data_IF_448527172802
#
_entry.id   IF_448527172802
#
_cell.length_a   1.000
_cell.length_b   1.000
_cell.length_c   1.000
_cell.angle_alpha   90.00
_cell.angle_beta   90.00
_cell.angle_gamma   90.00
#
_symmetry.space_group_name_H-M   'P 1'
#
loop_
_entity.id
_entity.type
_entity.pdbx_description
1 polymer ?
#
# COMPACT_ATOMS: atom_id res chain seq x y z
N UNK A 1 -22.20 -8.57 -3.89
CA UNK A 1 -21.90 -7.43 -2.50
C UNK A 1 -22.97 -7.98 -1.34
N UNK A 2 -22.43 -8.60 -0.11
CA UNK A 2 -22.87 -9.17 0.72
C UNK A 2 -24.03 -7.64 1.30
N UNK A 3 -25.52 -8.21 1.33
CA UNK A 3 -26.49 -7.19 1.70
C UNK A 3 -26.45 -6.93 2.72
N UNK A 4 -26.49 -5.94 3.29
CA UNK A 4 -26.41 -5.02 4.57
C UNK A 4 -27.24 -5.58 5.80
N UNK A 5 -28.41 -5.95 5.16
CA UNK A 5 -29.40 -6.87 6.26
C UNK A 5 -29.15 -8.27 6.59
N UNK A 6 -28.36 -8.82 5.30
CA UNK A 6 -28.01 -10.13 6.04
C UNK A 6 -26.49 -10.27 7.01
N UNK A 7 -25.96 -8.84 6.24
CA UNK A 7 -24.63 -8.65 7.56
C UNK A 7 -25.15 -8.47 9.30
N UNK A 8 -26.22 -7.82 8.73
CA UNK A 8 -26.81 -7.09 10.52
C UNK A 8 -27.75 -8.86 10.91
N UNK A 9 -28.31 -9.50 9.93
CA UNK A 9 -28.56 -10.63 10.91
C UNK A 9 -27.75 -11.76 11.46
N UNK A 10 -26.19 -12.04 10.41
CA UNK A 10 -25.05 -12.50 11.00
C UNK A 10 -24.70 -12.00 12.23
N UNK A 11 -24.42 -10.50 12.40
CA UNK A 11 -24.08 -9.82 13.92
C UNK A 11 -25.04 -10.40 14.64
N UNK A 12 -26.05 -10.56 14.43
CA UNK A 12 -27.74 -10.85 15.43
C UNK A 12 -27.82 -12.15 16.22
N UNK A 13 -26.65 -12.83 14.73
CA UNK A 13 -27.01 -14.00 15.91
C UNK A 13 -25.61 -14.79 16.43
N UNK A 14 -24.51 -13.69 16.15
CA UNK A 14 -22.91 -14.08 16.93
C UNK A 14 -23.30 -13.50 17.60
N UNK A 15 -23.85 -13.87 19.36
CA UNK A 15 -23.18 -13.34 20.13
C UNK A 15 -21.17 -12.86 20.57
N UNK A 16 -21.33 -11.56 20.54
CA UNK A 16 -20.09 -11.18 20.53
C UNK A 16 -19.62 -11.59 22.23
N UNK A 17 -19.70 -11.95 23.39
CA UNK A 17 -19.39 -12.54 24.72
C UNK A 17 -18.55 -14.05 24.03
N UNK A 18 -19.76 -15.07 23.75
CA UNK A 18 -19.80 -16.13 23.33
C UNK A 18 -18.34 -16.57 22.26
N UNK A 19 -18.48 -15.38 20.93
CA UNK A 19 -17.27 -15.62 20.35
C UNK A 19 -15.88 -15.46 20.66
N UNK A 20 -15.99 -14.09 21.58
CA UNK A 20 -14.70 -13.50 22.15
C UNK A 20 -14.37 -14.97 22.89
N UNK A 21 -15.55 -15.26 24.36
CA UNK A 21 -14.92 -16.21 24.71
C UNK A 21 -14.20 -17.81 24.76
N UNK A 22 -14.34 -18.11 23.03
CA UNK A 22 -13.80 -19.09 22.77
C UNK A 22 -12.06 -19.05 22.32
N UNK A 23 -11.64 -17.76 22.20
CA UNK A 23 -10.40 -17.22 22.02
C UNK A 23 -9.73 -16.73 23.52
N UNK A 24 -10.28 -15.88 24.12
CA UNK A 24 -10.15 -14.83 25.33
C UNK A 24 -11.01 -15.62 26.37
N UNK A 25 -10.13 -15.96 27.72
CA UNK A 25 -10.58 -16.68 28.86
C UNK A 25 -11.53 -14.98 29.50
N UNK A 26 -12.39 -14.56 29.56
CA UNK A 26 -13.02 -13.68 29.71
C UNK A 26 -13.85 -13.53 31.33
N UNK A 27 -13.85 -12.61 32.08
CA UNK A 27 -13.76 -12.75 33.35
C UNK A 27 -14.91 -11.64 33.66
N UNK A 28 -16.32 -11.95 33.69
CA UNK A 28 -17.58 -11.00 33.79
C UNK A 28 -17.39 -9.96 35.35
N UNK A 29 -17.45 -8.75 34.59
CA UNK A 29 -17.79 -7.73 35.61
C UNK A 29 -18.45 -6.62 35.66
N UNK A 30 -20.10 -6.72 36.52
CA UNK A 30 -20.76 -6.26 36.26
C UNK A 30 -21.74 -6.33 34.46
N UNK A 31 -21.91 -5.22 33.70
CA UNK A 31 -22.47 -5.51 32.55
C UNK A 31 -21.44 -5.62 31.13
N UNK A 32 -20.02 -5.90 31.78
CA UNK A 32 -18.94 -5.99 31.04
C UNK A 32 -18.36 -7.54 31.29
N UNK A 33 -17.52 -8.22 30.32
CA UNK A 33 -16.40 -9.16 30.14
C UNK A 33 -15.28 -8.69 30.01
N UNK A 34 -13.80 -8.86 31.05
CA UNK A 34 -12.38 -8.79 30.69
C UNK A 34 -11.72 -9.81 30.67
N UNK A 35 -10.89 -9.30 29.53
CA UNK A 35 -9.57 -10.95 29.30
C UNK A 35 -8.17 -9.80 28.64
N UNK A 36 -7.65 -10.69 28.89
CA UNK A 36 -6.34 -10.37 28.00
C UNK A 36 -6.14 -10.53 27.17
N UNK A 37 -5.60 -9.19 26.01
CA UNK A 37 -6.17 -8.45 24.46
C UNK A 37 -5.31 -9.77 24.11
N UNK A 38 -6.01 -10.32 22.92
CA UNK A 38 -5.32 -11.05 21.74
C UNK A 38 -4.46 -10.41 20.95
N UNK A 39 -4.76 -9.60 20.66
CA UNK A 39 -4.17 -8.37 19.81
C UNK A 39 -2.43 -7.63 20.25
N UNK A 40 -2.29 -7.78 21.76
CA UNK A 40 -0.92 -7.39 21.93
C UNK A 40 -0.67 -8.38 23.24
N UNK A 41 0.63 -7.80 23.10
CA UNK A 41 0.86 -8.70 24.63
C UNK A 41 1.11 -7.94 25.76
N UNK A 42 0.42 -8.62 26.38
CA UNK A 42 0.11 -7.63 28.16
C UNK A 42 -0.23 -8.90 29.24
N UNK A 43 0.19 -8.27 30.59
CA UNK A 43 0.25 -9.30 32.18
C UNK A 43 -1.33 -8.87 32.20
N UNK A 44 -2.14 -7.54 32.26
CA UNK A 44 -2.79 -7.40 33.07
C UNK A 44 -4.06 -7.29 31.88
N UNK A 45 -5.29 -7.31 32.48
CA UNK A 45 -6.32 -7.54 31.27
C UNK A 45 -6.79 -5.97 31.28
N UNK A 46 -6.92 -5.37 29.36
CA UNK A 46 -7.07 -4.40 29.22
C UNK A 46 -8.02 -4.26 27.88
N UNK A 47 -8.36 -5.98 27.76
CA UNK A 47 -9.04 -6.03 27.01
C UNK A 47 -10.65 -6.08 27.48
N UNK A 48 -12.11 -5.23 27.06
CA UNK A 48 -13.00 -5.28 27.14
C UNK A 48 -14.20 -5.89 26.52
N UNK A 49 -15.47 -6.63 27.01
CA UNK A 49 -16.52 -6.81 25.98
C UNK A 49 -17.55 -6.01 26.47
N UNK A 50 -18.60 -5.72 25.37
CA UNK A 50 -19.83 -4.81 25.96
C UNK A 50 -20.91 -5.54 25.46
N UNK A 51 -21.79 -6.71 26.04
CA UNK A 51 -22.86 -7.48 25.37
C UNK A 51 -23.90 -6.82 25.37
N UNK A 52 -23.62 -5.80 26.07
CA UNK A 52 -24.90 -4.31 25.74
C UNK A 52 -25.14 -3.80 24.53
N UNK A 53 -23.76 -3.13 23.81
CA UNK A 53 -23.69 -2.84 22.09
C UNK A 53 -22.91 -3.73 21.62
N UNK A 54 -22.77 -4.93 21.62
CA UNK A 54 -22.45 -6.07 20.99
C UNK A 54 -20.91 -5.70 20.42
N UNK A 55 -19.88 -4.97 21.06
CA UNK A 55 -18.90 -4.45 21.00
C UNK A 55 -17.46 -5.14 22.04
N UNK A 56 -16.38 -4.73 21.59
CA UNK A 56 -15.05 -4.70 22.32
C UNK A 56 -14.31 -3.89 22.46
N UNK A 57 -13.54 -3.66 23.33
CA UNK A 57 -12.18 -2.23 22.84
C UNK A 57 -11.12 -2.62 23.59
N UNK A 58 -10.05 -2.52 23.22
CA UNK A 58 -8.78 -3.10 24.24
C UNK A 58 -8.11 -1.43 24.97
N UNK A 59 -8.00 -1.07 25.94
CA UNK A 59 -7.40 -0.44 26.68
C UNK A 59 -6.20 0.14 26.32
N UNK A 60 -4.88 -0.96 26.47
CA UNK A 60 -3.80 -1.15 25.57
C UNK A 60 -3.72 -0.67 24.70
N UNK A 61 -3.90 -1.65 23.23
CA UNK A 61 -3.78 -1.05 22.02
C UNK A 61 -4.56 -0.47 21.05
N UNK A 62 -5.83 -0.32 21.72
CA UNK A 62 -7.12 0.39 21.19
C UNK A 62 -7.15 -0.16 19.97
N UNK A 63 -7.65 -1.51 20.17
CA UNK A 63 -8.03 -2.53 18.99
C UNK A 63 -9.98 -2.15 19.55
N UNK A 64 -10.78 -2.32 18.46
CA UNK A 64 -11.96 -1.73 18.84
C UNK A 64 -12.99 -2.62 17.53
N UNK A 65 -13.86 -2.67 17.90
CA UNK A 65 -15.34 -3.18 16.70
C UNK A 65 -16.49 -4.16 17.15
N UNK A 66 -16.92 -4.68 16.38
CA UNK A 66 -17.84 -5.72 16.47
C UNK A 66 -17.34 -7.03 16.60
N UNK A 67 -18.15 -8.03 16.48
CA UNK A 67 -17.95 -9.74 16.35
C UNK A 67 -17.02 -9.61 14.75
N UNK A 68 -17.75 -9.62 14.06
CA UNK A 68 -16.71 -9.28 13.06
C UNK A 68 -15.14 -8.98 12.66
N UNK A 69 -15.21 -8.05 13.36
CA UNK A 69 -14.06 -6.77 13.36
C UNK A 69 -13.08 -7.57 14.29
N UNK A 70 -14.03 -8.63 15.38
CA UNK A 70 -13.36 -9.28 16.35
C UNK A 70 -12.52 -10.69 15.31
N UNK A 71 -13.25 -11.21 14.32
CA UNK A 71 -13.13 -12.80 13.63
C UNK A 71 -12.00 -12.45 12.66
N UNK A 72 -12.21 -11.24 11.90
CA UNK A 72 -11.20 -10.30 10.81
C UNK A 72 -10.23 -10.50 11.30
N UNK A 73 -9.54 -9.76 12.42
CA UNK A 73 -8.37 -9.36 12.99
C UNK A 73 -7.95 -10.70 13.59
N UNK A 74 -8.58 -11.68 14.69
CA UNK A 74 -7.81 -12.75 15.26
C UNK A 74 -7.26 -13.57 14.40
N UNK A 75 -8.14 -13.96 12.87
CA UNK A 75 -8.04 -14.86 11.56
C UNK A 75 -7.23 -14.63 10.75
N UNK A 76 -7.06 -13.20 10.76
CA UNK A 76 -6.44 -12.75 10.00
C UNK A 76 -7.06 -12.81 8.37
N UNK A 77 -8.51 -12.74 8.80
CA UNK A 77 -9.41 -12.97 7.79
C UNK A 77 -9.67 -11.34 6.93
N UNK A 78 -10.18 -11.65 5.42
CA UNK A 78 -11.36 -10.65 4.96
C UNK A 78 -12.06 -10.19 5.72
N UNK A 79 -13.19 -9.33 5.51
CA UNK A 79 -14.62 -8.54 5.75
C UNK A 79 -15.14 -9.51 5.56
N UNK A 80 -15.23 -9.96 4.39
CA UNK A 80 -16.32 -11.07 3.43
C UNK A 80 -16.30 -12.64 3.90
N UNK A 81 -14.80 -12.64 4.10
CA UNK A 81 -14.65 -14.32 4.68
C UNK A 81 -14.94 -14.46 6.25
N UNK A 82 -14.46 -13.18 7.02
CA UNK A 82 -15.50 -13.30 8.26
C UNK A 82 -16.94 -13.54 8.38
N UNK A 83 -17.64 -12.26 7.65
CA UNK A 83 -19.07 -12.74 7.46
C UNK A 83 -19.48 -14.39 7.20
N UNK A 84 -18.64 -14.67 6.16
CA UNK A 84 -18.74 -16.10 5.96
C UNK A 84 -18.57 -17.17 6.83
N UNK A 85 -17.95 -16.80 7.49
CA UNK A 85 -17.42 -18.14 9.00
C UNK A 85 -18.68 -17.73 9.85
N UNK A 86 -18.53 -16.41 10.32
CA UNK A 86 -19.52 -16.38 11.25
C UNK A 86 -21.22 -16.88 10.67
N UNK A 87 -21.50 -16.89 9.41
CA UNK A 87 -22.49 -17.03 9.02
C UNK A 87 -23.00 -18.57 8.81
N UNK A 88 -21.79 -19.15 8.78
CA UNK A 88 -21.81 -20.94 8.74
C UNK A 88 -21.53 -21.39 9.90
N UNK A 89 -21.26 -20.96 11.29
CA UNK A 89 -20.86 -21.04 12.40
C UNK A 89 -22.86 -21.25 12.64
N UNK A 90 -23.68 -20.43 12.22
CA UNK A 90 -25.28 -19.98 12.62
C UNK A 90 -25.97 -20.89 12.18
N UNK A 91 -25.81 -21.90 10.75
CA UNK A 91 -26.52 -22.33 9.99
C UNK A 91 -27.09 -21.15 8.99
N UNK A 92 -27.28 -20.05 8.86
CA UNK A 92 -27.39 -19.16 7.47
C UNK A 92 -26.69 -19.99 6.44
N UNK A 93 -27.81 -19.95 5.08
CA UNK A 93 -27.17 -19.95 4.18
C UNK A 93 -26.90 -18.61 3.58
N UNK A 94 -25.76 -18.78 2.47
CA UNK A 94 -24.95 -17.73 2.22
C UNK A 94 -25.81 -16.90 1.50
N UNK A 95 -25.80 -15.37 1.07
CA UNK A 95 -26.55 -15.10 0.04
C UNK A 95 -26.43 -15.30 -1.20
N UNK A 96 -27.35 -16.15 -1.88
CA UNK A 96 -26.99 -16.32 -3.61
C UNK A 96 -26.24 -14.88 -4.05
N UNK A 97 -25.29 -15.26 -3.61
CA UNK A 97 -24.07 -14.20 -4.56
C UNK A 97 -24.83 -14.29 -6.03
N UNK A 98 -24.61 -13.23 -7.27
CA UNK A 98 -25.29 -13.56 -8.53
C UNK A 98 -24.30 -14.42 -8.88
N UNK A 99 -24.76 -15.76 -8.97
CA UNK A 99 -23.82 -16.78 -9.39
C UNK A 99 -23.15 -17.03 -10.94
N UNK A 100 -23.78 -16.05 -11.26
CA UNK A 100 -23.11 -15.45 -12.69
C UNK A 100 -21.67 -14.52 -12.29
N UNK A 101 -21.79 -13.80 -11.34
CA UNK A 101 -20.79 -12.72 -10.91
C UNK A 101 -19.32 -13.55 -10.76
N UNK A 102 -20.03 -14.13 -9.50
CA UNK A 102 -19.09 -15.21 -8.90
C UNK A 102 -18.27 -16.23 -9.82
N UNK A 103 -19.39 -17.11 -10.75
CA UNK A 103 -18.43 -17.75 -12.02
C UNK A 103 -17.39 -16.98 -12.87
N UNK A 104 -18.10 -15.64 -13.00
CA UNK A 104 -16.89 -14.85 -14.20
C UNK A 104 -15.70 -14.67 -13.27
N UNK A 105 -16.11 -14.41 -11.85
CA UNK A 105 -14.07 -13.16 -11.49
C UNK A 105 -13.69 -15.59 -11.02
N UNK A 106 -14.14 -16.47 -10.59
CA UNK A 106 -13.55 -17.63 -10.88
C UNK A 106 -12.97 -17.63 -12.03
N UNK A 107 -13.36 -17.72 -13.11
CA UNK A 107 -13.17 -18.11 -14.32
C UNK A 107 -12.02 -16.88 -14.98
N UNK A 108 -11.91 -16.09 -14.55
CA UNK A 108 -10.65 -15.00 -14.43
C UNK A 108 -9.29 -15.26 -14.00
N UNK A 109 -9.81 -16.02 -12.33
CA UNK A 109 -8.46 -16.35 -11.86
C UNK A 109 -7.59 -17.52 -12.68
N UNK A 110 -8.55 -18.58 -12.65
CA UNK A 110 -8.36 -19.64 -13.25
C UNK A 110 -7.32 -19.19 -14.94
N UNK A 111 -7.97 -18.12 -15.65
CA UNK A 111 -7.23 -17.74 -16.98
C UNK A 111 -5.75 -17.52 -16.34
N UNK A 112 -6.03 -16.18 -15.51
CA UNK A 112 -4.85 -15.31 -14.65
C UNK A 112 -3.85 -16.89 -14.60
N UNK A 113 -3.96 -18.43 -14.03
CA UNK A 113 -3.05 -18.95 -13.20
C UNK A 113 -3.09 -19.80 -14.40
N UNK A 114 -3.95 -20.05 -15.25
CA UNK A 114 -3.19 -20.75 -17.15
C UNK A 114 -1.92 -19.79 -17.80
N UNK A 115 -2.15 -18.18 -17.76
CA UNK A 115 -1.49 -17.63 -18.21
C UNK A 115 -0.59 -17.68 -17.62
N UNK A 116 -0.02 -17.46 -16.24
CA UNK A 116 0.87 -17.53 -15.41
C UNK A 116 1.53 -19.05 -15.65
N UNK A 117 1.28 -20.00 -16.02
CA UNK A 117 1.85 -21.40 -16.15
C UNK A 117 2.72 -21.56 -17.46
N UNK A 118 1.71 -21.08 -18.38
CA UNK A 118 2.32 -20.46 -20.50
C UNK A 118 3.56 -19.42 -20.25
N UNK A 119 3.29 -18.63 -19.41
CA UNK A 119 4.95 -17.75 -19.07
C UNK A 119 5.65 -18.26 -18.32
N UNK A 120 5.54 -19.44 -17.54
CA UNK A 120 6.55 -19.46 -17.01
C UNK A 120 7.50 -20.97 -17.37
N UNK A 121 6.83 -22.07 -18.20
CA UNK A 121 7.15 -22.73 -19.09
C UNK A 121 7.77 -22.57 -20.27
N UNK A 122 7.46 -21.17 -20.76
CA UNK A 122 7.83 -20.32 -22.28
C UNK A 122 9.49 -19.67 -21.37
N UNK A 123 9.32 -19.43 -20.15
CA UNK A 123 10.76 -19.24 -19.79
C UNK A 123 11.68 -20.32 -19.41
N UNK A 124 11.18 -21.74 -19.69
CA UNK A 124 12.16 -22.98 -18.65
C UNK A 124 12.33 -23.37 -20.39
N UNK A 125 11.71 -23.32 -21.15
CA UNK A 125 12.15 -23.70 -22.98
C UNK A 125 13.27 -23.89 -23.26
N UNK A 126 13.36 -24.71 -24.01
CA UNK A 126 14.95 -24.94 -24.54
C UNK A 126 14.73 -24.17 -26.21
N UNK A 127 14.13 -22.53 -25.81
CA UNK A 127 14.56 -21.89 -27.02
C UNK A 127 15.70 -20.83 -26.90
N UNK A 128 16.47 -20.32 -28.00
CA UNK A 128 17.22 -19.19 -27.63
C UNK A 128 16.86 -17.68 -26.88
N UNK A 129 15.39 -17.40 -27.40
CA UNK A 129 14.65 -16.32 -26.93
C UNK A 129 14.56 -16.84 -25.05
N UNK A 130 13.84 -17.86 -24.73
CA UNK A 130 13.73 -18.47 -23.11
C UNK A 130 15.30 -18.26 -22.57
N UNK A 131 16.33 -18.58 -23.29
CA UNK A 131 17.73 -18.49 -22.66
C UNK A 131 18.07 -17.05 -22.43
N UNK A 132 17.94 -16.23 -23.57
CA UNK A 132 18.01 -14.64 -23.79
C UNK A 132 17.19 -13.72 -22.02
N UNK A 133 15.88 -14.76 -22.16
CA UNK A 133 14.93 -14.00 -20.87
C UNK A 133 15.65 -14.67 -19.48
N UNK A 134 15.92 -16.03 -19.65
CA UNK A 134 16.33 -16.43 -18.39
C UNK A 134 17.86 -15.63 -18.37
N UNK A 135 18.69 -15.45 -19.28
CA UNK A 135 20.12 -14.44 -18.54
C UNK A 135 19.46 -13.31 -17.86
N UNK A 136 18.18 -12.52 -18.87
CA UNK A 136 17.75 -11.12 -18.30
C UNK A 136 17.97 -11.37 -16.49
N UNK A 137 16.72 -12.75 -15.92
CA UNK A 137 16.71 -12.47 -15.14
C UNK A 137 18.12 -13.06 -14.35
N UNK A 138 19.18 -13.80 -14.52
CA UNK A 138 20.02 -13.96 -13.51
C UNK A 138 21.39 -13.34 -13.77
N UNK A 139 21.66 -13.00 -14.64
CA UNK A 139 22.81 -12.23 -15.17
C UNK A 139 22.66 -10.94 -14.88
N UNK A 140 21.57 -10.19 -15.79
CA UNK A 140 21.18 -8.71 -15.60
C UNK A 140 20.77 -8.16 -14.31
N UNK A 141 20.09 -9.33 -13.78
CA UNK A 141 19.45 -8.77 -12.22
C UNK A 141 20.15 -9.59 -11.20
N UNK A 142 20.46 -10.71 -11.57
CA UNK A 142 21.08 -11.29 -10.43
C UNK A 142 20.44 -11.82 -9.72
N UNK A 143 19.07 -12.56 -10.22
CA UNK A 143 18.18 -13.24 -9.26
C UNK A 143 18.44 -14.74 -9.65
N UNK A 144 17.63 -15.41 -8.35
CA UNK A 144 18.46 -16.63 -7.52
C UNK A 144 17.14 -17.40 -8.33
N UNK A 145 17.77 -18.72 -8.52
CA UNK A 145 16.12 -19.82 -9.54
C UNK A 145 15.55 -20.06 -8.68
N UNK A 146 15.73 -19.80 -6.92
CA UNK A 146 14.69 -19.33 -5.46
C UNK A 146 13.52 -17.93 -6.17
N UNK A 147 14.16 -17.40 -5.98
CA UNK A 147 13.60 -15.74 -6.50
C UNK A 147 12.55 -15.69 -7.61
N UNK A 148 13.03 -16.58 -9.07
CA UNK A 148 12.24 -16.51 -10.04
C UNK A 148 11.20 -17.56 -9.73
N UNK A 149 11.37 -18.62 -9.07
CA UNK A 149 9.98 -19.44 -8.93
C UNK A 149 9.43 -18.60 -7.84
N UNK A 150 9.95 -17.86 -6.10
CA UNK A 150 8.78 -17.51 -5.82
C UNK A 150 7.95 -16.33 -5.90
N UNK A 151 8.38 -15.45 -7.12
CA UNK A 151 7.87 -14.67 -7.57
C UNK A 151 7.15 -15.25 -8.55
N UNK A 152 7.11 -16.33 -9.45
CA UNK A 152 6.29 -16.90 -10.64
C UNK A 152 6.65 -16.15 -12.07
N UNK A 153 8.35 -15.58 -11.87
CA UNK A 153 8.42 -14.97 -13.53
C UNK A 153 8.75 -15.74 -14.20
N UNK A 154 8.01 -15.00 -15.66
CA UNK A 154 7.87 -15.79 -16.42
C UNK A 154 8.81 -15.16 -17.96
N UNK A 155 8.23 -15.87 -19.05
CA UNK A 155 8.68 -14.92 -20.38
C UNK A 155 7.34 -15.31 -21.73
N UNK A 156 6.94 -13.96 -21.76
CA UNK A 156 5.93 -14.12 -22.97
C UNK A 156 6.73 -13.89 -24.54
N UNK A 157 6.43 -15.26 -25.69
CA UNK A 157 7.18 -15.24 -27.00
C UNK A 157 6.85 -14.04 -27.02
N UNK A 158 7.56 -14.17 -28.40
CA UNK A 158 7.40 -13.13 -29.39
C UNK A 158 6.16 -13.62 -30.39
N UNK A 159 5.23 -13.97 -30.13
CA UNK A 159 4.20 -14.41 -30.61
C UNK A 159 2.52 -13.42 -30.69
N UNK A 160 2.01 -13.17 -31.85
CA UNK A 160 0.79 -12.38 -32.01
C UNK A 160 -0.21 -13.02 -31.04
N UNK A 161 -0.56 -14.64 -31.03
CA UNK A 161 -1.57 -15.63 -30.49
C UNK A 161 -1.30 -16.66 -30.20
N UNK A 162 -0.11 -16.85 -29.33
CA UNK A 162 0.52 -17.89 -28.63
C UNK A 162 -0.52 -18.07 -27.76
N UNK A 163 -0.21 -17.18 -26.83
CA UNK A 163 -1.03 -17.31 -25.23
C UNK A 163 -2.93 -17.50 -25.65
N UNK A 164 -3.26 -16.83 -26.76
CA UNK A 164 -4.86 -17.10 -27.12
C UNK A 164 -5.06 -18.60 -27.63
N UNK A 165 -3.82 -19.31 -28.21
CA UNK A 165 -4.34 -20.24 -28.60
C UNK A 165 -4.37 -21.93 -27.85
N UNK A 166 -3.29 -21.21 -26.69
CA UNK A 166 -2.93 -21.85 -25.47
C UNK A 166 -3.99 -22.00 -24.80
N UNK A 167 -4.92 -20.40 -24.05
CA UNK A 167 -5.62 -20.79 -23.87
C UNK A 167 -7.24 -21.39 -24.41
N UNK A 168 -7.55 -21.01 -25.42
CA UNK A 168 -8.41 -21.30 -26.48
C UNK A 168 -9.06 -22.95 -25.92
N UNK A 169 -7.16 -23.30 -26.26
CA UNK A 169 -7.43 -24.99 -25.89
C UNK A 169 -7.69 -25.39 -24.78
N UNK A 170 -7.41 -24.88 -23.82
CA UNK A 170 -7.87 -24.91 -22.29
C UNK A 170 -9.20 -24.89 -22.22
N UNK A 171 -10.26 -24.64 -23.15
CA UNK A 171 -11.85 -24.09 -23.62
C UNK A 171 -12.00 -22.87 -22.67
N UNK A 172 -11.22 -21.96 -23.21
CA UNK A 172 -11.64 -20.42 -22.24
C UNK A 172 -12.33 -19.94 -23.72
N UNK A 173 -13.37 -18.90 -23.82
CA UNK A 173 -14.07 -18.61 -24.96
C UNK A 173 -13.39 -17.09 -25.18
N UNK A 174 -13.47 -16.55 -26.41
CA UNK A 174 -13.07 -15.31 -26.83
C UNK A 174 -13.38 -14.05 -25.82
N UNK A 175 -14.50 -14.52 -25.96
CA UNK A 175 -14.98 -13.45 -24.52
C UNK A 175 -14.27 -13.04 -23.31
N UNK A 176 -14.17 -14.15 -22.79
CA UNK A 176 -13.51 -14.46 -21.27
C UNK A 176 -11.78 -13.99 -20.95
N UNK A 177 -11.38 -14.56 -22.47
CA UNK A 177 -10.25 -14.02 -23.03
C UNK A 177 -9.73 -12.45 -22.76
N UNK A 178 -10.99 -12.03 -24.00
CA UNK A 178 -11.08 -10.34 -23.66
C UNK A 178 -11.35 -10.05 -22.43
N UNK A 179 -12.27 -10.17 -21.55
CA UNK A 179 -12.16 -9.51 -20.38
C UNK A 179 -11.16 -10.07 -19.35
N UNK A 180 -10.51 -10.72 -19.92
CA UNK A 180 -9.34 -11.14 -18.80
C UNK A 180 -8.19 -9.80 -18.96
N UNK A 181 -7.81 -9.28 -20.33
CA UNK A 181 -7.21 -7.92 -21.08
C UNK A 181 -5.75 -9.28 -20.98
N UNK A 182 -5.84 -10.09 -21.22
CA UNK A 182 -4.21 -10.43 -21.57
C UNK A 182 -4.57 -10.92 -23.24
N UNK A 183 -5.59 -10.78 -23.76
CA UNK A 183 -5.91 -10.46 -25.30
C UNK A 183 -6.44 -9.29 -25.35
N UNK A 184 -6.74 -8.80 -26.83
CA UNK A 184 -7.29 -7.52 -27.26
C UNK A 184 -7.59 -7.53 -28.61
N UNK A 185 -8.91 -6.96 -28.96
CA UNK A 185 -9.07 -7.36 -30.58
C UNK A 185 -8.75 -5.72 -31.39
N UNK A 186 -7.66 -6.34 -32.48
CA UNK A 186 -7.46 -5.11 -33.51
C UNK A 186 -8.71 -4.55 -34.12
N UNK A 187 -8.47 -3.37 -34.61
CA UNK A 187 -9.46 -2.58 -35.77
C UNK A 187 -10.12 -3.64 -36.91
N UNK A 188 -9.63 -5.05 -37.13
CA UNK A 188 -9.56 -5.45 -38.35
C UNK A 188 -10.79 -6.78 -37.91
N UNK A 189 -10.80 -6.72 -36.05
CA UNK A 189 -11.65 -7.58 -35.19
C UNK A 189 -10.63 -9.36 -35.34
N UNK A 190 -9.50 -8.99 -35.48
CA UNK A 190 -8.73 -10.12 -34.76
C UNK A 190 -8.40 -10.08 -33.83
N UNK A 191 -8.02 -11.13 -32.41
CA UNK A 191 -7.87 -10.69 -31.03
C UNK A 191 -5.92 -11.63 -31.41
N UNK A 192 -5.66 -10.91 -30.56
CA UNK A 192 -3.81 -10.72 -30.26
C UNK A 192 -3.88 -10.58 -28.87
N UNK A 193 -2.53 -11.59 -28.73
CA UNK A 193 -1.86 -11.02 -27.33
C UNK A 193 -1.14 -9.62 -26.96
N UNK A 194 -1.22 -9.43 -25.51
CA UNK A 194 -1.08 -7.89 -25.14
C UNK A 194 0.41 -8.12 -24.70
N UNK A 195 0.76 -9.19 -24.14
CA UNK A 195 2.41 -9.57 -24.09
C UNK A 195 3.16 -10.49 -24.99
N UNK A 196 3.63 -9.87 -25.53
CA UNK A 196 4.70 -10.29 -26.59
C UNK A 196 6.52 -10.09 -26.27
N UNK A 197 7.46 -10.43 -26.32
CA UNK A 197 8.60 -10.47 -26.11
C UNK A 197 8.86 -9.75 -25.25
N UNK A 198 8.53 -10.47 -23.78
CA UNK A 198 8.74 -9.27 -22.91
C UNK A 198 8.51 -10.52 -21.33
N UNK A 199 9.46 -10.34 -20.45
CA UNK A 199 9.77 -11.01 -19.01
C UNK A 199 8.33 -10.35 -18.48
N UNK A 200 8.08 -11.62 -18.08
CA UNK A 200 6.35 -11.59 -17.03
C UNK A 200 6.78 -11.79 -15.54
N UNK A 201 5.65 -10.70 -14.93
CA UNK A 201 5.86 -10.69 -13.37
C UNK A 201 4.47 -11.01 -13.04
N UNK A 202 3.86 -12.16 -12.42
CA UNK A 202 2.74 -12.07 -12.03
C UNK A 202 2.56 -11.05 -10.90
N UNK A 203 1.00 -10.53 -11.30
CA UNK A 203 0.63 -9.65 -9.99
C UNK A 203 -0.60 -10.31 -9.11
N UNK A 204 -0.14 -10.72 -7.84
CA UNK A 204 -0.47 -11.62 -6.88
C UNK A 204 -1.01 -10.84 -5.63
N UNK A 205 -2.64 -11.02 -5.42
CA UNK A 205 -3.33 -10.26 -4.63
C UNK A 205 -2.97 -11.02 -2.86
N UNK A 206 -3.43 -10.68 -2.25
CA UNK A 206 -2.77 -10.88 -0.36
C UNK A 206 -3.49 -12.27 0.07
N UNK A 207 -4.28 -13.25 -1.07
CA UNK A 207 -5.00 -14.16 -0.77
C UNK A 207 -4.19 -15.12 -1.44
N UNK A 208 -3.06 -14.52 -2.47
CA UNK A 208 -2.64 -15.93 -2.88
C UNK A 208 -2.84 -16.06 -4.83
N UNK A 209 -3.76 -15.14 -4.81
CA UNK A 209 -4.17 -15.07 -6.32
C UNK A 209 -4.01 -14.24 -7.21
N UNK A 210 -3.26 -15.39 -8.03
CA UNK A 210 -3.29 -14.40 -9.59
C UNK A 210 -3.76 -13.08 -10.26
N UNK A 211 -3.51 -12.09 -10.19
CA UNK A 211 -5.21 -10.87 -10.80
C UNK A 211 -4.61 -10.51 -11.84
N UNK A 212 -3.14 -10.21 -12.40
CA UNK A 212 -2.94 -9.06 -13.12
C UNK A 212 -1.34 -9.78 -13.57
N UNK A 213 -0.74 -8.72 -14.65
CA UNK A 213 0.95 -9.71 -14.62
C UNK A 213 0.98 -7.48 -15.34
N UNK A 214 2.76 -7.44 -14.55
CA UNK A 214 3.84 -6.89 -15.39
C UNK A 214 4.31 -7.23 -16.58
N UNK A 215 4.27 -6.60 -17.78
CA UNK A 215 5.72 -7.33 -18.71
C UNK A 215 6.44 -6.01 -18.97
N UNK A 216 7.94 -6.20 -19.31
CA UNK A 216 8.97 -5.77 -19.28
C UNK A 216 9.52 -6.07 -21.30
N UNK A 217 9.78 -5.33 -21.75
CA UNK A 217 10.16 -5.61 -23.02
C UNK A 217 11.98 -6.03 -22.76
N UNK A 218 12.84 -7.03 -23.38
CA UNK A 218 13.99 -7.56 -23.32
C UNK A 218 14.77 -6.92 -23.95
N UNK A 219 14.17 -5.53 -24.84
CA UNK A 219 14.97 -4.51 -26.05
C UNK A 219 14.60 -3.30 -25.91
N UNK A 220 14.85 -1.97 -26.28
CA UNK A 220 14.67 -0.93 -26.13
C UNK A 220 13.38 -0.45 -27.19
N UNK A 221 12.47 -2.01 -27.52
CA UNK A 221 11.03 -1.05 -27.70
C UNK A 221 10.23 -0.42 -26.56
N UNK A 222 9.25 0.43 -26.97
CA UNK A 222 8.53 1.27 -26.15
C UNK A 222 7.35 0.75 -26.37
N UNK A 223 6.06 0.72 -25.18
CA UNK A 223 6.52 0.82 -23.64
C UNK A 223 7.60 0.11 -23.15
N UNK A 224 8.61 0.34 -22.20
CA UNK A 224 9.01 -0.40 -21.58
C UNK A 224 8.79 -1.32 -20.76
N UNK A 225 8.04 -0.85 -19.97
CA UNK A 225 6.62 -1.92 -18.98
C UNK A 225 5.40 -1.71 -19.39
N UNK A 226 4.49 -2.23 -19.44
CA UNK A 226 3.11 -2.59 -19.62
C UNK A 226 2.49 -3.08 -18.52
N UNK A 227 1.65 -3.23 -17.82
CA UNK A 227 0.77 -3.93 -16.81
C UNK A 227 -0.77 -4.08 -17.69
N UNK A 228 -1.18 -5.43 -16.78
CA UNK A 228 -2.93 -5.84 -17.08
C UNK A 228 -3.97 -4.21 -16.99
N UNK A 229 -4.86 -4.35 -17.87
CA UNK A 229 -6.08 -3.01 -17.74
C UNK A 229 -6.41 -3.70 -16.23
N UNK A 230 -7.17 -2.46 -16.27
CA UNK A 230 -8.31 -3.22 -14.82
C UNK A 230 -9.33 -4.16 -15.20
N UNK A 231 -10.00 -4.96 -14.57
CA UNK A 231 -10.75 -6.46 -14.31
C UNK A 231 -11.64 -6.17 -12.84
N UNK A 232 -12.54 -6.85 -12.99
CA UNK A 232 -13.27 -7.58 -11.94
C UNK A 232 -12.20 -8.39 -10.72
N UNK A 233 -10.89 -8.34 -11.10
CA UNK A 233 -10.53 -9.07 -10.13
C UNK A 233 -8.83 -8.26 -9.84
N UNK A 234 -8.85 -7.12 -10.56
CA UNK A 234 -7.76 -6.44 -10.60
C UNK A 234 -7.88 -4.88 -10.60
N UNK A 235 -8.21 -3.80 -9.52
CA UNK A 235 -7.83 -2.71 -9.42
C UNK A 235 -6.33 -2.04 -8.46
N UNK A 236 -5.93 -1.63 -9.75
CA UNK A 236 -4.59 -1.26 -9.43
C UNK A 236 -3.92 0.29 -8.55
N UNK A 237 -5.43 0.77 -8.24
CA UNK A 237 -5.64 1.54 -7.18
C UNK A 237 -5.75 0.86 -5.72
N UNK A 238 -5.65 -0.63 -5.70
CA UNK A 238 -5.85 -1.17 -4.23
C UNK A 238 -4.98 -2.31 -3.84
N UNK A 239 -4.25 -2.88 -5.38
CA UNK A 239 -3.14 -3.60 -5.04
C UNK A 239 -1.47 -2.79 -4.89
N UNK A 240 -0.87 -3.47 -4.01
CA UNK A 240 0.04 -3.71 -3.48
C UNK A 240 0.89 -4.85 -3.96
N UNK A 241 1.98 -5.09 -4.87
CA UNK A 241 2.99 -6.05 -5.15
C UNK A 241 3.67 -6.23 -4.24
N UNK A 242 3.72 -7.92 -4.05
CA UNK A 242 4.35 -8.36 -2.99
C UNK A 242 4.04 -8.38 -1.54
N UNK A 243 2.94 -7.31 -1.87
CA UNK A 243 2.08 -7.82 -0.10
C UNK A 243 1.67 -9.19 0.39
N UNK A 244 1.23 -10.11 -0.62
CA UNK A 244 1.34 -11.36 -0.27
C UNK A 244 2.24 -12.19 0.38
N UNK A 245 4.10 -11.78 0.05
CA UNK A 245 4.48 -12.58 0.45
C UNK A 245 5.68 -11.77 2.09
N UNK A 246 5.37 -10.10 1.59
CA UNK A 246 5.53 -9.16 2.71
C UNK A 246 4.63 -9.53 4.27
N UNK A 247 3.43 -9.78 3.73
CA UNK A 247 2.51 -9.80 5.17
C UNK A 247 2.84 -10.75 5.87
N UNK A 248 3.80 -11.93 5.27
CA UNK A 248 4.37 -13.24 6.14
C UNK A 248 5.84 -12.83 7.18
N UNK A 249 6.54 -11.85 6.92
CA UNK A 249 7.41 -11.07 7.94
C UNK A 249 6.84 -10.77 9.00
N UNK A 250 7.78 -10.96 10.27
CA UNK A 250 8.05 -10.82 11.58
C UNK A 250 7.41 -9.22 11.79
N UNK A 251 8.14 -8.84 10.98
CA UNK A 251 8.63 -7.40 10.35
C UNK A 251 7.68 -6.78 10.65
N UNK A 252 7.29 -5.04 11.13
CA UNK A 252 6.35 -4.70 10.41
C UNK A 252 6.45 -3.18 10.35
N UNK A 253 7.86 -3.47 9.94
CA UNK A 253 8.41 -2.19 9.23
C UNK A 253 8.52 -2.50 7.60
N UNK A 254 7.79 -1.80 6.94
CA UNK A 254 7.81 -1.93 5.69
C UNK A 254 8.54 -1.02 4.56
N UNK A 255 9.05 -1.82 3.27
CA UNK A 255 9.97 -0.91 2.59
C UNK A 255 8.62 -0.66 1.51
N UNK A 256 8.62 0.59 1.16
CA UNK A 256 7.70 1.05 -0.25
C UNK A 256 8.60 1.15 -1.40
N UNK A 257 8.63 0.65 -2.50
CA UNK A 257 9.69 0.93 -3.65
C UNK A 257 8.65 1.43 -4.82
N UNK A 258 9.59 2.27 -6.06
CA UNK A 258 8.32 2.80 -6.98
C UNK A 258 8.00 1.39 -7.63
N UNK A 259 8.73 0.04 -7.91
CA UNK A 259 8.84 -0.80 -8.82
C UNK A 259 9.42 -2.03 -8.95
N UNK A 260 8.51 -2.80 -9.36
CA UNK A 260 8.36 -4.60 -8.85
C UNK A 260 9.79 -4.52 -9.22
N UNK A 261 10.96 -4.47 -10.05
CA UNK A 261 11.75 -4.72 -10.10
C UNK A 261 12.71 -4.34 -9.04
N UNK A 262 12.60 -3.26 -8.60
CA UNK A 262 13.11 -3.22 -6.73
C UNK A 262 12.90 -3.95 -5.81
N UNK A 263 11.57 -4.06 -6.15
CA UNK A 263 11.16 -5.16 -5.12
C UNK A 263 11.27 -6.18 -4.88
N UNK A 264 11.41 -7.15 -6.21
CA UNK A 264 11.70 -8.57 -6.43
C UNK A 264 13.53 -8.93 -5.82
N UNK A 265 14.56 -7.33 -6.06
CA UNK A 265 15.71 -7.46 -5.89
C UNK A 265 15.89 -7.55 -4.15
N UNK A 266 14.76 -6.14 -3.84
CA UNK A 266 14.80 -6.21 -2.33
C UNK A 266 14.70 -7.78 -1.56
N UNK A 267 13.87 -8.46 -2.31
CA UNK A 267 13.90 -9.53 -1.36
C UNK A 267 14.40 -10.68 -1.58
N UNK A 268 15.12 -10.13 -3.27
CA UNK A 268 16.45 -11.60 -3.23
C UNK A 268 17.62 -11.48 -2.13
N UNK A 269 17.69 -10.04 -1.88
CA UNK A 269 18.97 -9.17 -0.85
C UNK A 269 18.32 -9.73 0.33
N UNK A 270 16.98 -10.22 1.10
CA UNK A 270 16.20 -10.77 2.11
C UNK A 270 15.88 -9.54 2.69
N UNK A 271 15.33 -8.28 1.84
CA UNK A 271 14.34 -7.39 2.73
C UNK A 271 13.19 -7.87 2.45
N UNK A 272 12.44 -8.80 3.09
CA UNK A 272 11.05 -9.42 2.64
C UNK A 272 10.12 -8.78 2.81
N UNK A 273 10.15 -7.31 3.57
CA UNK A 273 9.13 -6.59 3.81
C UNK A 273 8.58 -5.53 2.32
N UNK A 274 9.75 -5.01 1.68
CA UNK A 274 9.60 -4.49 0.63
C UNK A 274 8.33 -4.85 -0.62
N UNK A 275 7.54 -3.72 -1.32
CA UNK A 275 6.23 -3.75 -1.39
C UNK A 275 6.07 -2.52 -2.57
N UNK A 276 5.30 -2.62 -3.67
CA UNK A 276 5.06 -1.40 -4.77
C UNK A 276 3.58 -1.30 -4.96
N UNK A 277 3.60 -0.04 -5.37
CA UNK A 277 2.56 0.51 -6.04
C UNK A 277 2.57 -0.08 -7.52
N UNK A 278 1.29 -1.19 -8.09
CA UNK A 278 1.28 -1.31 -9.63
C UNK A 278 1.19 -0.53 -10.68
N UNK A 279 2.16 0.12 -10.77
CA UNK A 279 2.60 0.98 -11.87
C UNK A 279 2.01 2.44 -12.44
N UNK A 280 1.58 2.67 -10.74
CA UNK A 280 0.59 4.06 -10.51
C UNK A 280 1.62 4.58 -9.25
N UNK A 281 1.16 5.67 -9.38
CA UNK A 281 1.43 6.50 -8.17
C UNK A 281 1.15 6.29 -6.58
N UNK A 282 0.83 6.00 -5.43
CA UNK A 282 0.22 5.30 -4.31
C UNK A 282 -0.89 6.40 -3.87
N UNK A 283 -1.79 5.30 -3.61
CA UNK A 283 -3.14 6.13 -3.45
C UNK A 283 -3.59 5.73 -2.29
N UNK A 284 -4.75 6.13 -1.71
CA UNK A 284 -5.13 6.70 -0.46
C UNK A 284 -5.87 4.77 -0.10
N UNK A 285 -6.06 4.36 -0.88
CA UNK A 285 -6.51 2.72 -0.62
C UNK A 285 -5.56 2.15 -0.43
N UNK A 286 -4.46 2.01 -1.31
CA UNK A 286 -3.14 1.15 -0.86
C UNK A 286 -2.59 1.58 -0.07
N UNK A 287 -2.30 3.08 0.70
CA UNK A 287 -1.79 3.56 2.47
C UNK A 287 -2.69 2.74 3.39
N UNK A 288 -3.90 2.51 3.02
CA UNK A 288 -5.10 2.07 3.92
C UNK A 288 -4.92 0.45 4.09
N UNK A 289 -4.70 0.04 2.99
CA UNK A 289 -4.13 -1.31 2.91
C UNK A 289 -2.71 -1.72 3.40
N UNK A 290 -1.68 -0.70 3.15
CA UNK A 290 -0.70 -1.28 3.81
C UNK A 290 -1.05 -1.00 5.38
N UNK A 291 -1.20 0.22 6.00
CA UNK A 291 -1.83 0.00 7.34
C UNK A 291 -2.13 -1.23 8.08
N UNK A 292 -2.94 -1.55 7.28
CA UNK A 292 -3.22 -3.13 8.26
C UNK A 292 -2.29 -4.10 8.54
N UNK A 293 -1.05 -3.89 7.72
CA UNK A 293 -0.16 -4.59 7.80
C UNK A 293 1.38 -4.26 8.37
N UNK A 294 1.63 -2.72 8.19
CA UNK A 294 2.73 -1.95 8.70
C UNK A 294 2.50 -1.24 9.81
N UNK A 295 3.51 -0.77 10.79
CA UNK A 295 3.60 0.24 11.70
C UNK A 295 4.51 1.45 11.23
N UNK A 296 4.94 0.77 10.47
CA UNK A 296 6.61 1.67 9.93
C UNK A 296 6.26 1.55 8.26
N UNK A 297 6.33 2.46 7.21
CA UNK A 297 6.75 2.18 6.03
C UNK A 297 7.91 4.01 5.66
N UNK A 298 9.11 2.83 5.39
CA UNK A 298 10.16 3.45 4.47
C UNK A 298 9.75 3.56 3.35
N UNK A 299 9.50 4.67 2.70
CA UNK A 299 9.77 5.12 1.24
C UNK A 299 11.36 4.82 0.70
N UNK A 300 11.37 4.61 -0.22
CA UNK A 300 12.48 4.27 -0.85
C UNK A 300 12.58 3.74 -2.32
N UNK A 301 12.13 5.62 -3.26
CA UNK A 301 11.80 5.85 -4.29
C UNK A 301 13.39 6.29 -4.72
N UNK A 302 13.12 6.42 -6.07
CA UNK A 302 14.20 6.54 -6.82
C UNK A 302 15.21 8.39 -6.66
N UNK A 303 16.12 8.25 -6.99
CA UNK A 303 16.46 9.54 -6.34
C UNK A 303 16.57 10.81 -7.05
N UNK A 304 15.81 10.59 -8.74
CA UNK A 304 15.73 11.35 -9.82
C UNK A 304 15.05 12.27 -9.02
N UNK A 305 14.17 13.44 -9.99
CA UNK A 305 13.36 14.51 -9.70
C UNK A 305 12.25 14.00 -9.87
N UNK A 306 12.10 12.78 -10.90
CA UNK A 306 10.40 12.00 -10.59
C UNK A 306 10.38 11.34 -9.45
N UNK A 307 11.12 10.51 -8.93
CA UNK A 307 11.23 9.85 -7.70
C UNK A 307 11.24 11.04 -6.30
N UNK A 308 11.91 11.95 -6.75
CA UNK A 308 11.17 13.32 -5.19
C UNK A 308 9.72 13.55 -4.99
N UNK A 309 9.76 13.81 -6.70
CA UNK A 309 8.01 14.03 -6.37
C UNK A 309 6.87 13.08 -6.03
N UNK A 310 7.42 12.15 -6.61
CA UNK A 310 6.50 10.51 -5.90
C UNK A 310 6.89 10.71 -4.33
N UNK A 311 7.87 10.76 -3.87
CA UNK A 311 8.10 10.87 -2.23
C UNK A 311 7.68 11.55 -1.51
N UNK A 312 7.16 12.98 -2.26
CA UNK A 312 6.80 14.10 -1.47
C UNK A 312 5.27 13.75 -1.66
N UNK A 313 4.45 13.79 -2.82
CA UNK A 313 3.11 12.62 -2.87
C UNK A 313 2.75 11.64 -2.22
N UNK A 314 3.55 10.98 -1.86
CA UNK A 314 3.36 9.75 -0.95
C UNK A 314 3.43 10.20 0.87
N UNK A 315 4.16 11.51 0.53
CA UNK A 315 4.36 11.70 2.05
C UNK A 315 3.01 12.32 2.74
N UNK A 316 2.06 13.31 1.68
CA UNK A 316 1.11 13.88 1.83
C UNK A 316 -0.19 12.61 1.81
N UNK A 317 -0.18 11.51 1.27
CA UNK A 317 -0.99 10.48 1.13
C UNK A 317 -0.77 9.99 2.86
N UNK A 318 0.24 9.71 3.03
CA UNK A 318 0.47 8.74 4.35
C UNK A 318 0.52 9.38 5.56
N UNK A 319 0.47 10.88 5.62
CA UNK A 319 0.34 11.98 6.86
C UNK A 319 -0.93 11.42 7.10
N UNK A 320 -2.51 10.61 6.67
CA UNK A 320 -3.79 10.70 6.93
C UNK A 320 -3.79 9.04 7.27
N UNK A 321 -2.26 8.22 7.68
CA UNK A 321 -2.44 7.10 7.99
C UNK A 321 -1.71 7.04 9.42
N UNK A 322 -2.20 6.21 10.72
CA UNK A 322 -1.01 6.06 11.63
C UNK A 322 0.25 5.62 11.58
N UNK A 323 0.56 5.17 10.42
CA UNK A 323 2.26 4.52 10.52
C UNK A 323 3.09 5.87 10.49
N UNK A 324 4.42 5.18 11.22
CA UNK A 324 5.00 6.08 11.21
C UNK A 324 5.91 5.93 9.64
N UNK A 325 6.22 7.13 9.25
CA UNK A 325 7.07 7.04 7.65
C UNK A 325 8.01 7.66 7.76
N UNK A 326 9.52 7.06 6.88
CA UNK A 326 10.62 7.54 7.22
C UNK A 326 10.93 7.81 5.46
N UNK A 327 11.85 8.07 4.94
CA UNK A 327 12.76 7.97 3.54
C UNK A 327 13.36 7.72 3.62
N UNK A 328 14.12 7.55 2.61
CA UNK A 328 15.64 6.77 2.58
C UNK A 328 15.95 7.71 1.56
N UNK A 329 17.51 8.22 1.60
CA UNK A 329 18.03 8.70 0.69
C UNK A 329 19.15 7.73 -0.15
N UNK A 330 19.55 7.40 -1.17
CA UNK A 330 20.91 7.13 -1.70
C UNK A 330 21.56 7.96 -1.78
N UNK A 331 23.12 7.88 -1.92
CA UNK A 331 24.12 8.45 -1.92
C UNK A 331 24.87 7.66 -2.61
N UNK A 332 25.19 7.79 -4.20
CA UNK A 332 26.18 6.96 -5.16
C UNK A 332 25.56 6.08 -5.95
N UNK A 333 23.75 6.01 -5.50
CA UNK A 333 23.45 5.33 -6.59
C UNK A 333 21.58 5.57 -6.76
N UNK A 334 20.93 5.03 -7.93
CA UNK A 334 20.45 5.76 -8.29
C UNK A 334 18.24 5.53 -7.98
N UNK A 335 18.85 4.11 -7.78
CA UNK A 335 17.74 3.23 -6.85
C UNK A 335 18.46 2.59 -6.15
N UNK A 336 17.37 1.46 -5.34
CA UNK A 336 18.18 0.24 -4.13
C UNK A 336 18.47 -0.73 -5.05
N UNK A 337 18.16 -1.25 -6.13
CA UNK A 337 18.80 -2.34 -6.62
C UNK A 337 20.00 -1.88 -6.82
N UNK A 338 20.76 -0.69 -7.73
CA UNK A 338 21.95 -0.05 -8.13
C UNK A 338 22.42 0.12 -6.42
N UNK A 339 21.89 0.39 -5.74
CA UNK A 339 22.53 -0.28 -4.10
C UNK A 339 23.02 -1.03 -3.48
N UNK A 340 22.08 -1.79 -3.79
CA UNK A 340 22.46 -3.41 -3.30
C UNK A 340 23.91 -3.56 -3.85
N UNK A 341 23.72 -3.96 -5.17
CA UNK A 341 24.52 -4.44 -6.43
C UNK A 341 25.90 -3.94 -5.96
N UNK A 342 26.33 -2.41 -5.87
CA UNK A 342 27.27 -1.48 -5.53
C UNK A 342 27.83 -1.80 -4.10
N UNK A 343 26.72 -1.64 -3.12
CA UNK A 343 27.96 -1.60 -2.03
C UNK A 343 27.51 -2.84 -1.02
N UNK A 344 26.51 -3.40 -1.38
CA UNK A 344 25.67 -4.91 -0.84
C UNK A 344 24.69 -4.60 0.50
N UNK A 345 24.36 -5.52 1.14
CA UNK A 345 23.28 -6.14 1.84
C UNK A 345 23.30 -5.09 3.21
N UNK A 346 24.46 -5.11 3.96
CA UNK A 346 25.07 -4.91 5.33
C UNK A 346 24.43 -3.37 5.04
N UNK A 347 25.10 -3.00 3.74
CA UNK A 347 25.09 -1.05 3.51
C UNK A 347 23.97 -0.31 3.42
N UNK A 348 23.11 -1.39 2.66
CA UNK A 348 21.93 -0.99 2.72
C UNK A 348 20.72 -1.10 4.11
N UNK A 349 21.65 -1.96 4.47
CA UNK A 349 20.87 -2.48 6.29
C UNK A 349 21.17 -1.09 7.45
N UNK A 350 22.18 -0.66 6.98
CA UNK A 350 22.75 0.60 7.69
C UNK A 350 22.23 1.88 7.67
N UNK A 351 22.00 1.93 6.22
CA UNK A 351 21.08 2.95 5.36
C UNK A 351 19.36 3.01 5.72
N UNK A 352 18.81 2.19 5.57
CA UNK A 352 17.97 1.76 6.26
C UNK A 352 17.25 2.49 8.12
N UNK A 353 18.26 1.93 8.66
CA UNK A 353 18.36 2.76 10.30
C UNK A 353 18.56 4.00 10.80
N UNK A 354 19.33 4.27 9.59
CA UNK A 354 19.49 5.85 9.25
C UNK A 354 18.89 6.64 8.42
N UNK A 355 17.81 6.35 8.24
CA UNK A 355 16.37 7.10 7.44
C UNK A 355 15.82 8.48 7.76
N UNK A 356 15.60 9.39 7.57
CA UNK A 356 15.69 10.68 7.60
C UNK A 356 13.93 10.55 7.75
N UNK A 357 13.61 11.09 8.79
CA UNK A 357 12.13 11.58 9.27
C UNK A 357 11.27 12.24 7.85
N UNK A 358 10.16 12.24 8.00
CA UNK A 358 9.59 12.92 6.75
C UNK A 358 9.97 14.66 6.39
N UNK A 359 10.06 15.65 8.36
CA UNK A 359 11.06 16.72 7.80
C UNK A 359 12.42 16.94 7.93
N UNK A 360 13.09 16.34 7.93
CA UNK A 360 14.53 16.17 7.52
C UNK A 360 14.60 15.74 6.26
N UNK A 361 13.76 15.04 5.66
CA UNK A 361 13.89 15.11 4.00
C UNK A 361 13.84 16.23 3.60
N UNK A 362 12.35 16.57 4.37
CA UNK A 362 12.25 18.25 3.45
C UNK A 362 13.00 19.44 3.31
N UNK A 363 13.71 19.41 4.69
CA UNK A 363 14.96 20.25 5.10
C UNK A 363 16.30 19.98 4.47
N UNK A 364 16.39 18.72 4.21
CA UNK A 364 17.66 18.41 3.30
C UNK A 364 17.07 18.78 1.89
N UNK A 365 16.06 18.85 0.95
CA UNK A 365 15.45 18.88 0.16
C UNK A 365 15.93 20.64 -0.14
N UNK A 366 14.97 21.31 0.58
CA UNK A 366 15.07 22.89 1.04
C UNK A 366 16.40 23.84 0.89
N UNK A 367 17.48 23.14 1.72
CA UNK A 367 18.92 23.44 1.36
C UNK A 367 19.73 23.17 0.27
N UNK A 368 19.27 21.78 -0.52
CA UNK A 368 19.50 21.58 -2.02
C UNK A 368 19.51 22.63 -2.60
N UNK A 369 18.71 23.38 -2.78
CA UNK A 369 17.77 24.86 -3.67
C UNK A 369 19.18 26.21 -3.58
N UNK A 370 19.15 26.09 -2.26
CA UNK A 370 19.84 27.68 -1.73
C UNK A 370 21.04 27.41 -1.55
N UNK A 371 22.45 28.77 -2.27
CA UNK A 371 23.38 28.76 -2.04
C UNK A 371 24.11 29.40 -0.62
N UNK A 372 24.51 28.69 0.21
CA UNK A 372 24.35 29.06 1.65
C UNK A 372 25.82 30.26 2.18
N UNK A 373 26.54 29.81 0.84
CA UNK A 373 27.73 30.83 1.19
C UNK A 373 27.23 32.49 1.00
N UNK A 374 25.89 32.68 0.16
CA UNK A 374 25.15 33.85 0.13
C UNK A 374 24.38 34.28 1.23
N UNK A 375 24.34 35.81 1.87
CA UNK A 375 23.47 35.68 2.80
C UNK A 375 21.94 35.37 2.38
N UNK A 376 21.30 36.06 1.11
CA UNK A 376 20.32 35.67 0.30
C UNK A 376 19.73 34.63 0.25
N UNK A 377 21.17 33.47 0.11
CA UNK A 377 20.59 31.85 -0.37
C UNK A 377 20.13 31.72 1.56
N UNK A 378 21.10 32.17 2.58
CA UNK A 378 20.70 31.89 4.03
C UNK A 378 19.41 31.81 4.14
N UNK A 379 18.81 33.23 3.74
CA UNK A 379 17.47 33.62 4.20
C UNK A 379 16.62 33.45 3.79
N UNK A 380 16.79 32.49 2.31
CA UNK A 380 15.81 31.79 1.82
C UNK A 380 15.43 30.48 2.17
N UNK A 381 16.50 29.86 2.41
CA UNK A 381 16.92 28.93 3.07
C UNK A 381 15.47 28.59 4.19
N UNK A 382 16.28 29.54 5.49
CA UNK A 382 15.69 29.74 6.89
C UNK A 382 14.24 29.78 6.65
N UNK A 383 13.84 30.62 5.30
CA UNK A 383 12.57 31.17 5.49
C UNK A 383 11.78 30.27 4.78
N UNK A 384 11.85 29.33 3.49
CA UNK A 384 11.50 27.84 3.41
C UNK A 384 11.83 26.98 4.41
N UNK A 385 12.67 26.45 5.27
CA UNK A 385 12.47 25.49 6.69
C UNK A 385 11.48 25.82 7.72
N UNK A 386 11.54 26.95 8.06
CA UNK A 386 10.30 27.24 8.96
C UNK A 386 9.39 27.45 8.37
N UNK A 387 8.91 27.29 7.90
CA UNK A 387 7.41 26.95 6.23
C UNK A 387 7.29 25.32 6.66
N UNK A 388 8.55 24.74 6.15
CA UNK A 388 8.21 23.67 6.23
C UNK A 388 7.68 22.73 7.56
N UNK A 389 8.59 23.52 9.04
CA UNK A 389 8.75 22.60 10.46
C UNK A 389 6.93 23.63 10.80
N UNK A 390 6.43 24.29 10.44
CA UNK A 390 5.24 25.71 10.71
C UNK A 390 4.08 24.38 10.28
N UNK A 391 4.34 24.09 8.92
CA UNK A 391 3.57 23.09 8.08
C UNK A 391 2.98 21.51 8.78
N UNK A 392 4.09 20.93 9.64
CA UNK A 392 4.63 19.75 9.98
C UNK A 392 3.74 19.71 11.42
N UNK A 393 3.40 20.96 11.95
CA UNK A 393 3.00 20.81 13.38
C UNK A 393 3.87 20.11 14.12
N UNK A 394 4.83 20.35 13.61
CA UNK A 394 6.59 20.13 14.45
C UNK A 394 6.21 20.84 16.28
N UNK A 395 6.46 19.88 17.18
CA UNK A 395 6.52 19.93 18.52
C UNK A 395 7.17 21.19 18.96
N UNK A 396 7.07 22.52 20.58
CA UNK A 396 7.83 23.11 20.42
C UNK A 396 9.11 22.65 20.58
N UNK A 397 9.41 21.74 21.35
CA UNK A 397 11.13 20.98 21.70
C UNK A 397 11.90 20.68 20.65
N UNK A 398 10.81 20.27 19.36
CA UNK A 398 11.43 19.69 18.19
C UNK A 398 12.02 20.66 17.54
N UNK A 399 11.01 22.19 17.49
CA UNK A 399 11.16 23.37 16.96
C UNK A 399 12.48 23.67 17.46
N UNK A 400 13.09 23.80 18.88
CA UNK A 400 14.03 24.49 19.55
C UNK A 400 15.37 23.85 18.58
N UNK A 401 15.17 22.50 18.52
CA UNK A 401 16.46 21.20 18.29
C UNK A 401 16.81 21.71 17.07
N UNK A 402 15.53 21.99 15.90
CA UNK A 402 15.71 22.35 14.28
C UNK A 402 16.15 23.91 13.81
N UNK A 403 15.73 24.47 15.26
CA UNK A 403 16.64 26.19 15.40
C UNK A 403 18.05 26.28 14.92
N UNK A 404 18.22 25.31 16.72
CA UNK A 404 19.79 25.07 16.43
C UNK A 404 20.57 24.27 15.59
N UNK A 405 19.51 23.63 14.75
CA UNK A 405 20.80 23.09 13.46
C UNK A 405 20.76 24.12 12.43
N UNK A 406 19.37 24.82 12.59
CA UNK A 406 19.46 25.73 11.05
C UNK A 406 20.77 27.18 11.61
N UNK A 407 20.71 27.45 12.75
CA UNK A 407 21.74 28.19 13.12
C UNK A 407 23.06 27.67 12.76
N UNK A 408 23.15 26.32 13.35
CA UNK A 408 24.91 25.53 12.89
C UNK A 408 25.01 25.97 11.30
N UNK A 409 24.05 25.76 10.23
CA UNK A 409 24.12 25.20 8.75
C UNK A 409 24.20 26.63 8.52
N UNK A 410 23.60 28.15 9.13
CA UNK A 410 23.20 28.86 8.31
C UNK A 410 24.19 30.09 9.08
N UNK A 411 24.97 30.43 10.20
CA UNK A 411 25.27 30.81 10.40
C UNK A 411 24.72 32.49 11.60
N UNK A 412 23.34 32.42 11.04
CA UNK A 412 22.45 32.92 12.10
C UNK A 412 21.58 32.92 13.55
N UNK A 413 21.74 33.50 14.52
CA UNK A 413 21.61 33.27 15.60
C UNK A 413 20.54 32.53 15.99
N UNK A 414 20.55 31.04 16.60
CA UNK A 414 18.88 30.40 16.75
C UNK A 414 18.20 30.97 17.43
N UNK A 415 18.24 32.15 18.24
CA UNK A 415 17.43 33.12 18.75
C UNK A 415 16.45 34.38 17.74
N UNK A 416 16.95 34.22 16.95
CA UNK A 416 16.24 35.09 15.54
C UNK A 416 15.70 34.32 14.99
N UNK A 417 16.20 32.60 14.69
CA UNK A 417 15.45 31.55 14.02
C UNK A 417 13.89 31.41 14.49
N UNK A 418 14.09 31.33 16.23
CA UNK A 418 13.09 31.00 17.12
C UNK A 418 12.17 32.05 17.19
N UNK A 419 12.59 32.90 17.06
CA UNK A 419 11.73 34.57 17.06
C UNK A 419 11.09 34.38 15.83
N UNK A 420 11.30 34.16 14.72
CA UNK A 420 11.05 33.59 13.15
C UNK A 420 9.80 32.67 13.17
N UNK A 421 9.93 31.51 13.86
CA UNK A 421 9.26 30.44 14.01
C UNK A 421 7.69 30.77 14.82
N UNK A 422 8.38 31.52 16.06
CA UNK A 422 7.10 32.20 16.72
C UNK A 422 6.22 33.10 16.11
N UNK A 423 6.88 33.86 14.90
CA UNK A 423 6.11 34.61 14.40
C UNK A 423 5.17 33.87 13.03
N UNK A 424 5.46 32.33 12.33
CA UNK A 424 5.06 31.99 11.86
C UNK A 424 3.91 30.72 12.07
N UNK A 425 4.20 30.30 13.22
CA UNK A 425 3.12 29.51 14.17
C UNK A 425 1.97 30.52 14.05
N UNK A 426 2.22 31.57 15.58
CA UNK A 426 0.84 32.67 15.02
C UNK A 426 -0.01 32.82 13.84
N UNK A 427 0.66 33.12 12.80
CA UNK A 427 0.26 33.50 11.96
C UNK A 427 -0.73 31.81 10.91
N UNK A 428 -0.14 30.91 11.06
CA UNK A 428 -0.65 29.69 10.67
C UNK A 428 -1.82 29.70 11.63
N UNK A 429 -1.76 29.68 12.59
CA UNK A 429 -2.67 29.21 14.07
C UNK A 429 -3.83 30.22 13.49
N UNK A 430 -3.83 31.84 13.10
CA UNK A 430 -4.86 32.51 13.00
C UNK A 430 -5.35 32.26 11.62
N UNK A 431 -5.05 31.52 10.76
CA UNK A 431 -5.50 31.07 9.31
C UNK A 431 -6.37 30.08 9.23
N UNK A 432 -5.88 29.09 10.04
CA UNK A 432 -6.73 27.71 10.22
C UNK A 432 -7.73 28.23 11.49
N UNK A 433 -7.68 28.83 12.14
CA UNK A 433 -8.92 29.63 12.82
C UNK A 433 -9.82 30.15 12.12
N UNK A 434 -9.72 31.33 11.06
CA UNK A 434 -10.56 32.02 10.16
C UNK A 434 -10.79 30.81 8.94
N UNK A 435 -10.31 29.71 8.74
CA UNK A 435 -10.79 29.18 7.96
C UNK A 435 -11.49 27.78 8.44
N UNK A 436 -11.59 27.63 10.10
CA UNK A 436 -13.13 27.14 10.41
C UNK A 436 -14.01 27.66 10.66
N UNK A 437 -13.50 28.71 10.81
CA UNK A 437 -14.89 29.93 11.09
C UNK A 437 -15.73 30.16 9.58
N UNK A 438 -14.85 30.17 8.64
CA UNK A 438 -15.55 30.13 7.00
C UNK A 438 -16.56 28.69 6.65
N UNK A 439 -15.58 27.79 7.22
CA UNK A 439 -16.47 26.31 6.94
C UNK A 439 -17.50 25.99 8.05
N UNK A 440 -17.81 26.40 9.33
CA UNK A 440 -18.90 26.36 10.07
C UNK A 440 -19.77 27.53 9.55
N UNK A 441 -19.37 28.54 8.82
CA UNK A 441 -20.80 29.34 8.46
C UNK A 441 -21.34 29.07 7.06
N UNK A 442 -20.13 28.22 6.39
CA UNK A 442 -21.22 27.47 5.31
C UNK A 442 -21.70 26.39 5.34
N UNK A 443 -21.49 25.49 6.51
CA UNK A 443 -22.39 24.36 6.94
C UNK A 443 -23.53 25.16 7.76
N UNK A 444 -23.83 26.29 8.60
CA UNK A 444 -24.59 26.88 8.95
C UNK A 444 -25.76 27.29 8.30
N UNK A 445 -25.28 27.80 7.14
CA UNK A 445 -26.03 28.73 5.77
C UNK A 445 -26.70 27.36 5.13
N UNK A 446 -26.05 26.14 5.03
CA UNK A 446 -26.75 25.30 4.04
C UNK A 446 -27.23 24.25 4.99
N UNK A 447 -27.45 24.60 6.71
CA UNK A 447 -28.62 24.50 7.56
C UNK A 447 -29.82 24.60 7.76
N UNK A 448 -29.80 26.54 7.67
CA UNK A 448 -31.03 27.03 7.30
C UNK A 448 -32.12 27.01 5.75
N UNK A 449 -31.33 26.55 4.87
CA UNK A 449 -31.82 26.23 3.53
C UNK A 449 -32.38 25.30 3.43
N UNK A 450 -32.88 24.07 4.51
CA UNK A 450 -33.31 23.04 4.64
C UNK A 450 -34.23 22.92 5.20
N UNK A 451 -35.16 24.10 5.59
CA UNK A 451 -36.18 24.22 6.25
C UNK A 451 -37.52 23.56 5.06
N UNK A 452 -38.37 22.74 5.09
CA UNK A 452 -39.24 22.68 4.57
C UNK A 452 -40.18 23.55 4.05
N UNK A 453 -40.41 24.34 3.11
CA UNK A 453 -41.68 24.92 3.15
C UNK A 453 -43.12 24.21 3.66
N UNK A 454 -43.52 24.50 4.25
CA UNK A 454 -45.32 23.36 4.49
C UNK A 454 -46.14 24.76 4.11
N UNK A 455 -46.44 24.48 2.54
CA UNK A 455 -47.33 24.88 2.15
C UNK A 455 -48.94 24.27 3.26
N UNK A 456 -49.38 25.59 3.99
CA UNK A 456 -50.67 25.07 4.43
C UNK A 456 -51.52 26.00 3.79
N UNK A 457 -52.93 25.39 3.19
CA UNK A 457 -54.02 26.08 2.68
C UNK A 457 -54.86 24.71 2.24
#
# INVERSE_FOLDING_TARGET
>A
MIPQEYIQEVVRRNDIEEIIGQYVQLRRRGRTATGLCPFHNEKTPSFVVYPDTQSFYCFGCGAAGDVISFVRKYNNLGYVEAVKQLASRTGMPLPEEDDRESRARQRLLEINRCAARYFYENLNAKTPEAAMARRYWKEKRGLSDAAIRRFGLGYAPDDFVGLLHYLKHLGFSESELETSGLVKRSAKGNLYDIFRHRVMVPIIDVRGAIIAFGGRVLDDSKPKYINSPETMVYHKSRTLFALNVAKKSKSKRYILCEGYMDVISMHEAGFDTAVCACGTALTAEQAKLLSEYADEVVLSYDSDEAGQKATERSLGIMANTPMKVSVLSYQGAKDPDEFIKKYGRERFEMLLNGTANPTEFQLKKAKSKYDLRSDDGRLSYIREAIDILTERGVSPTARDVYAGRLADETGVSKQAIVSQMQGAVRTAERRNYRKEQRDLSKEGIAADIRVPYTSGG
#
